data_IF_173870119971
#
_entry.id   IF_173870119971
#
_cell.length_a   1.000
_cell.length_b   1.000
_cell.length_c   1.000
_cell.angle_alpha   90.00
_cell.angle_beta   90.00
_cell.angle_gamma   90.00
#
_symmetry.space_group_name_H-M   'P 1'
#
loop_
_entity.id
_entity.type
_entity.pdbx_description
1 polymer ?
#
# COMPACT_ATOMS: atom_id res chain seq x y z
N UNK A 1 26.53 -18.58 -15.72
CA UNK A 1 26.73 -17.55 -16.93
C UNK A 1 26.30 -16.06 -16.11
N UNK A 2 27.30 -15.55 -15.75
CA UNK A 2 27.12 -13.75 -15.11
C UNK A 2 26.29 -13.28 -16.79
N UNK A 3 25.32 -13.06 -16.44
CA UNK A 3 24.85 -11.95 -17.68
C UNK A 3 25.10 -10.67 -16.99
N UNK A 4 26.09 -10.23 -17.95
CA UNK A 4 26.80 -8.72 -17.51
C UNK A 4 25.23 -7.32 -18.09
N UNK A 5 24.47 -7.25 -17.50
CA UNK A 5 24.15 -6.57 -17.67
C UNK A 5 23.92 -5.09 -18.18
N UNK A 6 23.53 -4.70 -19.60
CA UNK A 6 24.32 -3.43 -19.74
C UNK A 6 23.78 -2.25 -18.72
N UNK A 7 24.44 -1.26 -18.47
CA UNK A 7 23.87 -0.19 -17.61
C UNK A 7 22.79 0.89 -18.01
N UNK A 8 21.81 0.55 -17.69
CA UNK A 8 20.69 1.65 -18.36
C UNK A 8 20.42 2.70 -17.51
N UNK A 9 20.26 4.12 -17.97
CA UNK A 9 19.72 5.56 -16.94
C UNK A 9 18.71 5.42 -16.38
N UNK A 10 18.68 5.59 -15.34
CA UNK A 10 17.40 5.86 -14.45
C UNK A 10 16.27 6.95 -15.28
N UNK A 11 16.91 7.43 -16.59
CA UNK A 11 15.71 8.24 -17.58
C UNK A 11 15.28 6.99 -18.59
N UNK A 12 16.21 6.21 -18.50
CA UNK A 12 15.63 5.10 -19.79
C UNK A 12 14.93 4.47 -19.24
N UNK A 13 14.82 3.74 -18.21
CA UNK A 13 14.12 2.87 -16.74
C UNK A 13 13.27 3.61 -17.04
N UNK A 14 12.27 4.69 -16.20
CA UNK A 14 11.28 5.71 -16.46
C UNK A 14 10.51 5.63 -17.47
N UNK A 15 11.35 5.80 -19.21
CA UNK A 15 10.88 5.84 -20.17
C UNK A 15 9.96 4.27 -20.16
N UNK A 16 10.99 3.24 -20.19
CA UNK A 16 10.62 2.03 -20.63
C UNK A 16 9.32 1.50 -19.43
N UNK A 17 9.43 2.04 -18.46
CA UNK A 17 7.85 1.93 -17.50
C UNK A 17 7.16 2.45 -18.20
N UNK A 18 7.20 3.83 -18.32
CA UNK A 18 5.53 4.88 -19.68
C UNK A 18 5.63 3.82 -20.36
N UNK A 19 6.07 3.32 -21.46
CA UNK A 19 5.91 3.04 -22.10
C UNK A 19 5.16 1.35 -22.07
N UNK A 20 5.60 0.71 -20.82
CA UNK A 20 4.85 -0.45 -20.26
C UNK A 20 3.67 -0.40 -20.02
N UNK A 21 3.15 1.12 -19.59
CA UNK A 21 1.99 1.56 -19.14
C UNK A 21 0.93 2.09 -20.12
N UNK A 22 1.53 2.30 -21.27
CA UNK A 22 1.01 3.02 -22.36
C UNK A 22 0.26 1.32 -23.30
N UNK A 23 1.24 0.63 -23.30
CA UNK A 23 1.12 -1.01 -23.45
C UNK A 23 -0.29 -1.83 -22.85
N UNK A 24 -0.22 -1.70 -21.15
CA UNK A 24 -1.05 -2.00 -20.49
C UNK A 24 -2.58 -1.36 -20.81
N UNK A 25 -2.79 0.28 -20.74
CA UNK A 25 -4.09 0.83 -20.74
C UNK A 25 -4.18 0.68 -22.23
N UNK A 26 -3.75 0.40 -23.07
CA UNK A 26 -3.85 -0.51 -24.64
C UNK A 26 -4.66 -1.77 -24.62
N UNK A 27 -3.89 -2.62 -23.67
CA UNK A 27 -4.16 -3.71 -23.60
C UNK A 27 -3.42 -4.67 -24.59
N UNK A 28 -2.29 -4.34 -24.97
CA UNK A 28 -1.67 -5.38 -26.04
C UNK A 28 -0.09 -5.50 -25.58
N UNK A 29 -0.16 -5.26 -23.96
CA UNK A 29 1.05 -5.74 -23.15
C UNK A 29 1.15 -7.15 -22.85
N UNK A 30 1.80 -8.27 -23.45
CA UNK A 30 2.05 -10.07 -22.99
C UNK A 30 2.35 -9.92 -21.88
N UNK A 31 2.88 -11.26 -21.47
CA UNK A 31 3.64 -11.85 -20.11
C UNK A 31 4.73 -11.23 -20.24
N UNK A 32 5.38 -11.85 -20.73
CA UNK A 32 6.94 -11.29 -21.24
C UNK A 32 7.25 -9.43 -20.93
N UNK A 33 5.76 -9.17 -21.61
CA UNK A 33 6.40 -7.00 -21.46
C UNK A 33 6.07 -6.61 -19.71
N UNK A 34 4.91 -7.94 -19.17
CA UNK A 34 4.59 -7.63 -17.84
C UNK A 34 6.24 -7.70 -16.78
N UNK A 35 6.68 -8.77 -17.29
CA UNK A 35 8.21 -9.74 -16.85
C UNK A 35 9.34 -8.37 -17.22
N UNK A 36 9.26 -8.11 -18.34
CA UNK A 36 10.27 -6.96 -18.03
C UNK A 36 9.85 -5.61 -17.42
N UNK A 37 8.50 -4.92 -17.73
CA UNK A 37 8.60 -4.26 -16.96
C UNK A 37 8.70 -4.15 -15.16
N UNK A 38 8.08 -5.52 -14.68
CA UNK A 38 8.90 -5.59 -13.36
C UNK A 38 10.66 -5.72 -13.34
N UNK A 39 10.60 -6.04 -14.00
CA UNK A 39 13.07 -6.14 -13.67
C UNK A 39 12.81 -4.71 -13.99
N UNK A 40 12.47 -4.07 -14.73
CA UNK A 40 12.73 -2.57 -14.98
C UNK A 40 12.35 -1.57 -13.68
N UNK A 41 11.57 -1.97 -13.30
CA UNK A 41 10.91 -1.30 -11.67
C UNK A 41 11.97 -1.77 -10.73
N UNK A 42 12.22 -3.27 -10.74
CA UNK A 42 13.35 -3.37 -9.71
C UNK A 42 14.43 -3.00 -9.88
N UNK A 43 15.49 -2.21 -11.07
CA UNK A 43 16.15 -1.88 -11.33
C UNK A 43 16.04 -0.41 -11.10
N UNK A 44 14.99 0.25 -11.04
CA UNK A 44 15.00 1.60 -10.61
C UNK A 44 14.90 1.30 -8.92
N UNK A 45 14.28 0.84 -8.29
CA UNK A 45 14.05 0.51 -7.07
C UNK A 45 15.34 0.49 -6.32
N UNK A 46 16.17 -0.33 -6.70
CA UNK A 46 17.50 -0.24 -6.31
C UNK A 46 18.36 0.71 -6.81
N UNK A 47 18.45 1.03 -7.65
CA UNK A 47 19.25 2.64 -7.71
C UNK A 47 18.81 3.77 -6.58
N UNK A 48 17.40 3.76 -6.77
CA UNK A 48 16.74 4.81 -5.82
C UNK A 48 17.43 4.65 -4.58
N UNK A 49 17.44 3.81 -4.14
CA UNK A 49 18.08 3.34 -2.62
C UNK A 49 19.41 3.32 -2.85
N UNK A 50 20.54 2.82 -3.63
CA UNK A 50 21.58 3.24 -3.15
C UNK A 50 21.24 5.24 -3.67
N UNK A 51 20.67 5.87 -4.31
CA UNK A 51 21.28 7.01 -4.27
C UNK A 51 20.83 8.12 -2.79
N UNK A 52 19.66 7.35 -2.44
CA UNK A 52 18.95 7.44 -1.20
C UNK A 52 20.17 7.77 0.07
N UNK A 53 20.83 5.84 0.28
CA UNK A 53 22.09 5.95 0.78
C UNK A 53 23.39 7.28 0.46
N UNK A 54 23.89 7.40 -0.75
CA UNK A 54 24.47 8.17 -0.89
C UNK A 54 24.63 9.86 -0.89
N UNK A 55 22.73 10.07 -0.60
CA UNK A 55 22.23 11.58 -0.09
C UNK A 55 22.75 11.33 1.58
N UNK A 56 22.55 10.50 1.85
CA UNK A 56 22.79 10.15 3.64
C UNK A 56 24.02 10.88 4.03
N UNK A 57 24.95 9.78 3.35
CA UNK A 57 26.44 9.71 3.69
C UNK A 57 26.97 11.71 3.19
N UNK A 58 26.26 12.02 1.53
CA UNK A 58 26.66 13.26 1.92
C UNK A 58 26.39 14.26 2.70
N UNK A 59 25.13 14.39 3.26
CA UNK A 59 24.44 15.09 4.36
C UNK A 59 25.43 14.51 5.44
N UNK A 60 25.75 13.70 5.94
CA UNK A 60 26.84 13.48 7.14
C UNK A 60 27.81 13.87 6.90
N UNK A 61 28.41 13.71 5.68
CA UNK A 61 29.80 14.40 5.55
C UNK A 61 30.03 15.67 5.16
N UNK A 62 28.67 16.78 5.29
CA UNK A 62 28.33 17.82 4.69
C UNK A 62 28.38 18.54 6.44
N UNK A 63 27.16 17.62 7.58
CA UNK A 63 27.70 18.12 8.38
C UNK A 63 29.16 18.15 9.69
N UNK A 64 29.79 17.17 8.97
CA UNK A 64 31.05 16.93 9.95
C UNK A 64 31.95 17.86 9.30
N UNK A 65 31.82 18.22 8.07
CA UNK A 65 32.75 19.40 7.72
C UNK A 65 32.40 20.47 7.66
N UNK A 66 31.34 21.19 8.51
CA UNK A 66 30.73 22.66 8.60
C UNK A 66 31.09 22.78 10.00
N UNK A 67 32.29 22.86 10.30
CA UNK A 67 33.10 23.36 11.75
C UNK A 67 32.23 24.14 12.78
N UNK A 68 31.38 24.43 13.67
CA UNK A 68 30.55 25.28 14.15
C UNK A 68 31.75 26.28 14.50
N UNK A 69 30.97 27.39 13.92
CA UNK A 69 31.55 28.54 14.49
C UNK A 69 31.09 28.97 16.35
N UNK A 70 31.44 28.18 17.08
CA UNK A 70 31.22 28.96 18.32
C UNK A 70 31.10 29.99 18.62
N UNK A 71 30.16 31.30 19.10
CA UNK A 71 30.46 32.31 19.91
C UNK A 71 30.10 31.54 21.24
N UNK A 72 31.47 32.52 22.07
CA UNK A 72 31.86 32.15 23.24
C UNK A 72 30.88 32.86 24.11
N UNK A 73 30.62 31.73 25.08
CA UNK A 73 30.54 31.53 26.47
C UNK A 73 29.65 30.21 27.01
N UNK A 74 30.45 29.38 28.23
CA UNK A 74 31.43 30.16 29.28
C UNK A 74 32.05 28.84 29.71
N UNK A 75 33.36 29.25 30.15
CA UNK A 75 34.54 28.49 30.76
C UNK A 75 34.04 27.78 31.92
N UNK A 76 33.84 26.55 32.38
CA UNK A 76 34.54 26.34 33.86
C UNK A 76 34.89 24.56 33.73
N UNK A 77 36.33 24.05 33.84
CA UNK A 77 36.80 23.11 34.23
C UNK A 77 37.12 23.25 35.45
N UNK A 78 37.73 21.81 36.10
CA UNK A 78 37.76 20.24 35.33
C UNK A 78 36.99 19.56 36.49
N UNK A 79 36.72 18.23 36.54
CA UNK A 79 36.32 17.10 37.47
C UNK A 79 36.19 15.81 37.74
N UNK A 80 36.48 14.91 37.15
CA UNK A 80 36.21 13.78 37.96
C UNK A 80 35.25 12.40 37.41
N UNK A 81 35.95 11.70 37.12
CA UNK A 81 34.94 10.32 36.63
C UNK A 81 33.48 10.21 36.55
N UNK A 82 32.66 9.93 36.01
CA UNK A 82 31.27 9.61 36.26
C UNK A 82 30.79 7.98 35.02
N UNK A 83 31.03 7.18 35.53
CA UNK A 83 30.52 6.43 34.35
C UNK A 83 29.46 6.55 32.99
N UNK A 84 29.72 5.96 31.81
CA UNK A 84 28.31 7.01 31.03
C UNK A 84 27.02 5.80 31.30
N UNK A 85 26.55 7.20 31.75
CA UNK A 85 24.69 6.31 31.88
C UNK A 85 24.28 6.30 29.90
N UNK A 86 24.09 5.42 29.71
CA UNK A 86 23.31 4.78 28.64
C UNK A 86 21.37 5.34 29.26
N UNK A 87 20.98 6.92 29.16
CA UNK A 87 20.03 6.94 29.08
C UNK A 87 18.66 6.69 27.58
N UNK A 88 18.41 5.30 28.27
CA UNK A 88 17.01 4.83 26.89
C UNK A 88 15.79 5.70 27.36
N UNK A 89 15.45 6.92 27.87
CA UNK A 89 14.26 7.16 27.83
C UNK A 89 14.45 8.31 26.41
N UNK A 90 13.00 7.56 25.86
CA UNK A 90 12.53 8.39 24.51
C UNK A 90 11.96 9.99 24.67
N UNK A 91 12.88 10.48 24.68
CA UNK A 91 12.74 11.95 23.90
C UNK A 91 11.45 12.12 23.18
N UNK A 92 10.14 13.16 23.29
CA UNK A 92 9.33 13.41 22.74
C UNK A 92 9.45 14.52 21.68
N UNK A 93 9.97 14.36 20.83
CA UNK A 93 10.50 14.79 19.72
C UNK A 93 9.12 14.94 18.77
N UNK A 94 8.23 16.05 19.02
CA UNK A 94 6.90 15.62 18.04
C UNK A 94 6.95 16.93 16.54
N UNK A 95 7.70 15.72 16.03
CA UNK A 95 8.19 16.24 14.84
C UNK A 95 6.34 17.05 13.71
N UNK A 96 6.30 18.19 14.20
CA UNK A 96 4.85 18.98 13.74
C UNK A 96 5.14 19.18 12.58
N UNK A 97 5.25 18.45 11.09
CA UNK A 97 4.99 18.41 10.38
C UNK A 97 4.07 16.88 9.13
N UNK A 98 3.20 16.47 10.30
CA UNK A 98 2.49 15.41 9.74
C UNK A 98 1.03 16.55 9.28
N UNK A 99 1.31 17.06 7.93
CA UNK A 99 -0.38 17.48 7.49
C UNK A 99 -0.73 16.29 6.97
N UNK A 100 -2.11 16.44 7.96
CA UNK A 100 -2.81 15.36 7.85
C UNK A 100 -3.52 15.25 6.23
N UNK A 101 -3.77 13.99 5.81
CA UNK A 101 -4.01 13.18 4.33
C UNK A 101 -5.60 13.63 4.24
N UNK A 102 -5.80 14.41 4.87
CA UNK A 102 -7.73 14.75 4.90
C UNK A 102 -8.02 16.11 3.92
N UNK A 103 -6.78 17.17 4.64
CA UNK A 103 -6.82 18.58 3.82
C UNK A 103 -7.18 18.64 2.24
N UNK A 104 -6.06 17.71 1.77
CA UNK A 104 -6.04 17.52 0.50
C UNK A 104 -6.75 17.03 -0.48
N UNK A 105 -8.12 16.31 0.54
CA UNK A 105 -9.35 16.06 -0.07
C UNK A 105 -10.34 17.06 -0.84
N UNK A 106 -10.51 18.13 0.00
CA UNK A 106 -11.59 18.58 0.23
C UNK A 106 -11.60 19.86 -0.55
N UNK A 107 -10.15 19.66 -1.20
CA UNK A 107 -10.10 21.17 -2.33
C UNK A 107 -10.20 20.65 -3.92
N UNK A 108 -11.37 19.84 -3.84
CA UNK A 108 -11.71 19.26 -5.44
C UNK A 108 -13.34 19.30 -5.39
N UNK A 109 -14.12 19.32 -3.82
CA UNK A 109 -15.32 19.22 -4.24
C UNK A 109 -16.12 20.68 -4.37
N UNK A 110 -15.72 21.79 -4.09
CA UNK A 110 -16.07 23.02 -4.39
C UNK A 110 -15.65 23.56 -5.66
N UNK A 111 -16.30 23.29 -6.82
CA UNK A 111 -16.39 24.61 -7.47
C UNK A 111 -17.85 25.11 -8.27
N UNK A 112 -18.70 25.85 -8.17
CA UNK A 112 -19.72 25.76 -8.39
C UNK A 112 -19.94 26.58 -9.67
N UNK A 113 -20.55 26.19 -10.97
CA UNK A 113 -21.34 27.30 -11.79
C UNK A 113 -21.29 28.86 -11.42
N UNK A 114 -21.27 29.23 -12.77
CA UNK A 114 -21.99 30.34 -13.09
C UNK A 114 -22.58 30.21 -14.76
N UNK A 115 -23.92 29.84 -14.87
CA UNK A 115 -24.58 30.09 -16.33
C UNK A 115 -24.73 31.86 -16.52
N UNK A 116 -25.16 32.44 -17.81
CA UNK A 116 -26.30 31.40 -18.54
C UNK A 116 -25.86 31.07 -19.85
N UNK A 117 -26.78 31.46 -20.96
CA UNK A 117 -28.15 31.44 -21.22
C UNK A 117 -28.64 30.96 -23.08
N UNK A 118 -29.60 30.55 -23.12
CA UNK A 118 -30.95 30.37 -24.33
C UNK A 118 -29.84 29.83 -25.33
N UNK A 119 -30.51 28.87 -26.23
CA UNK A 119 -32.04 28.44 -26.37
C UNK A 119 -31.75 27.35 -27.65
N UNK A 120 -33.38 26.31 -27.70
CA UNK A 120 -33.07 25.28 -27.49
C UNK A 120 -33.83 24.09 -28.83
N UNK A 121 -33.14 22.95 -28.21
CA UNK A 121 -34.49 21.73 -28.53
C UNK A 121 -34.04 20.57 -30.08
N UNK A 122 -35.00 19.63 -30.35
CA UNK A 122 -35.52 19.05 -29.37
C UNK A 122 -35.01 17.47 -29.32
N UNK A 123 -35.11 16.71 -28.34
CA UNK A 123 -35.45 15.26 -27.53
C UNK A 123 -35.34 14.59 -29.11
N UNK A 124 -35.00 13.23 -28.76
CA UNK A 124 -35.40 11.90 -28.40
C UNK A 124 -34.80 10.91 -27.49
N UNK A 125 -35.44 9.96 -27.08
CA UNK A 125 -35.26 9.14 -26.18
C UNK A 125 -34.70 8.27 -26.61
N UNK A 126 -33.34 7.49 -25.74
CA UNK A 126 -33.32 6.28 -25.60
C UNK A 126 -32.74 5.75 -24.05
N UNK A 127 -32.90 4.84 -23.55
CA UNK A 127 -32.94 4.35 -22.34
C UNK A 127 -31.35 3.19 -22.56
N UNK A 128 -29.94 3.68 -21.96
CA UNK A 128 -29.66 2.11 -21.70
C UNK A 128 -28.57 2.64 -20.72
N UNK A 129 -28.66 1.54 -20.09
CA UNK A 129 -27.88 1.15 -18.74
C UNK A 129 -26.31 1.42 -18.85
N UNK A 130 -25.60 2.03 -18.12
CA UNK A 130 -24.36 1.80 -17.77
C UNK A 130 -24.38 0.43 -16.82
N UNK A 131 -24.43 -0.54 -17.19
CA UNK A 131 -23.58 -1.80 -17.04
C UNK A 131 -22.01 -1.52 -17.28
N UNK A 132 -21.01 -0.98 -16.63
CA UNK A 132 -19.56 -1.07 -17.00
C UNK A 132 -19.40 -2.99 -16.67
N UNK A 133 -18.84 -3.13 -17.73
CA UNK A 133 -18.55 -4.26 -17.73
C UNK A 133 -17.41 -4.62 -16.99
N UNK A 134 -17.17 -5.52 -16.27
CA UNK A 134 -15.68 -5.46 -14.86
C UNK A 134 -14.64 -5.58 -15.98
N UNK A 135 -13.89 -4.77 -15.68
CA UNK A 135 -12.61 -4.66 -16.52
C UNK A 135 -11.61 -5.92 -16.25
N UNK A 136 -10.92 -6.11 -17.63
CA UNK A 136 -9.61 -7.76 -17.29
C UNK A 136 -9.33 -7.67 -16.04
N UNK A 137 -8.88 -6.61 -16.04
CA UNK A 137 -8.19 -6.29 -14.29
C UNK A 137 -9.09 -6.93 -12.92
N UNK A 138 -10.14 -6.13 -13.15
CA UNK A 138 -11.18 -7.40 -11.68
C UNK A 138 -11.71 -8.61 -12.30
N UNK A 139 -11.19 -8.65 -13.78
CA UNK A 139 -11.47 -10.51 -13.92
C UNK A 139 -10.64 -11.36 -13.36
N UNK A 140 -9.55 -10.97 -13.51
CA UNK A 140 -8.12 -11.40 -13.28
C UNK A 140 -8.17 -11.55 -11.64
N UNK A 141 -8.63 -10.55 -10.74
CA UNK A 141 -8.66 -10.22 -9.67
C UNK A 141 -9.50 -10.92 -8.89
N UNK A 142 -10.92 -11.33 -9.42
CA UNK A 142 -11.60 -12.28 -9.73
C UNK A 142 -11.47 -13.64 -9.84
N UNK A 143 -10.51 -14.05 -10.30
CA UNK A 143 -9.88 -14.98 -10.21
C UNK A 143 -10.25 -16.02 -8.94
N UNK A 144 -11.22 -17.36 -9.18
CA UNK A 144 -11.67 -18.44 -8.63
C UNK A 144 -10.33 -18.88 -7.61
N UNK A 145 -10.78 -18.93 -6.42
CA UNK A 145 -9.85 -19.08 -5.11
C UNK A 145 -9.81 -20.52 -4.86
N UNK A 146 -9.00 -21.07 -4.92
CA UNK A 146 -8.75 -22.83 -4.85
C UNK A 146 -8.66 -22.83 -3.44
N UNK A 147 -7.43 -22.06 -2.89
CA UNK A 147 -7.37 -21.85 -1.45
C UNK A 147 -7.11 -20.69 -0.86
N UNK A 148 -7.68 -20.47 -0.09
CA UNK A 148 -8.18 -18.94 0.94
C UNK A 148 -6.34 -18.48 1.40
N UNK A 149 -5.34 -19.85 2.04
CA UNK A 149 -4.15 -19.48 2.41
C UNK A 149 -3.38 -18.82 1.26
N UNK A 150 -3.33 -19.66 -0.05
CA UNK A 150 -2.74 -18.82 -1.00
C UNK A 150 -3.26 -17.86 -1.75
N UNK A 151 -4.58 -17.41 -1.68
CA UNK A 151 -4.87 -16.12 -1.90
C UNK A 151 -5.03 -14.97 -1.44
N UNK A 152 -5.00 -15.21 0.03
CA UNK A 152 -4.22 -14.00 0.98
C UNK A 152 -3.13 -13.66 0.50
N UNK A 153 -3.34 -12.50 0.04
CA UNK A 153 -1.83 -11.72 0.24
C UNK A 153 -1.06 -11.63 1.55
N UNK A 154 0.45 -11.57 1.74
CA UNK A 154 1.09 -10.97 3.57
C UNK A 154 0.30 -9.52 4.07
N UNK A 155 0.50 -8.87 3.36
CA UNK A 155 -0.59 -7.87 3.81
C UNK A 155 -1.89 -8.07 4.53
N UNK A 156 -2.36 -8.32 3.48
CA UNK A 156 -4.26 -9.01 3.96
C UNK A 156 -3.86 -10.44 5.44
N UNK A 157 -3.11 -10.58 5.10
CA UNK A 157 -3.07 -11.70 6.32
C UNK A 157 -2.68 -11.29 7.60
N UNK A 158 -1.67 -10.29 7.76
CA UNK A 158 -1.17 -9.12 8.64
C UNK A 158 -2.46 -8.25 9.37
N UNK A 159 -3.26 -7.84 8.66
CA UNK A 159 -4.29 -6.68 8.79
C UNK A 159 -5.57 -7.59 9.24
N UNK A 160 -6.11 -8.73 8.72
CA UNK A 160 -7.27 -9.54 9.50
C UNK A 160 -6.78 -10.14 10.61
N UNK A 161 -5.97 -11.01 10.63
CA UNK A 161 -5.05 -11.41 12.25
C UNK A 161 -5.01 -10.02 13.15
N UNK A 162 -4.74 -9.27 12.56
CA UNK A 162 -4.49 -7.62 13.82
C UNK A 162 -6.49 -7.51 14.07
N UNK A 163 -7.17 -7.25 12.83
CA UNK A 163 -8.54 -6.48 12.97
C UNK A 163 -9.80 -7.69 13.53
N UNK A 164 -9.91 -8.58 13.00
CA UNK A 164 -10.72 -9.60 12.69
C UNK A 164 -10.47 -11.17 14.11
N UNK A 165 -9.21 -11.22 14.47
CA UNK A 165 -8.58 -12.07 15.30
C UNK A 165 -7.93 -11.96 16.68
N UNK A 166 -8.22 -10.83 16.62
CA UNK A 166 -7.25 -9.45 17.80
C UNK A 166 -5.29 -9.84 18.31
N UNK A 167 -5.26 -10.16 16.68
CA UNK A 167 -3.68 -10.79 17.14
C UNK A 167 -3.71 -11.88 17.18
N UNK A 168 -4.05 -12.71 17.08
CA UNK A 168 -3.90 -14.44 17.27
C UNK A 168 -4.12 -15.14 16.06
N UNK A 169 -2.66 -15.29 15.14
CA UNK A 169 -2.47 -16.00 14.19
C UNK A 169 -3.03 -17.37 14.27
N UNK A 170 -2.73 -18.29 15.80
CA UNK A 170 -3.18 -19.31 15.12
C UNK A 170 -4.44 -19.51 14.96
N UNK A 171 -5.82 -18.85 15.96
CA UNK A 171 -6.97 -19.14 15.42
C UNK A 171 -7.35 -18.96 14.23
N UNK A 172 -6.49 -17.62 13.68
CA UNK A 172 -6.57 -17.10 12.35
C UNK A 172 -6.23 -18.30 11.26
N UNK A 173 -5.34 -19.13 11.35
CA UNK A 173 -5.00 -20.30 10.68
C UNK A 173 -5.88 -21.28 10.47
N UNK A 174 -6.11 -21.82 12.09
CA UNK A 174 -7.28 -22.61 11.85
C UNK A 174 -8.87 -22.10 11.28
N UNK A 175 -9.04 -21.18 11.49
CA UNK A 175 -10.22 -20.63 10.38
C UNK A 175 -10.06 -20.43 9.13
N UNK A 176 -9.20 -19.64 8.94
CA UNK A 176 -8.39 -20.43 7.05
C UNK A 176 -8.69 -21.85 6.77
N UNK A 177 -7.97 -22.43 7.61
CA UNK A 177 -7.89 -23.95 7.54
C UNK A 177 -9.56 -24.25 7.42
N UNK A 178 -10.19 -24.22 8.09
CA UNK A 178 -11.69 -24.82 8.35
C UNK A 178 -12.74 -23.98 7.34
N UNK A 179 -12.44 -23.10 7.47
CA UNK A 179 -12.92 -22.48 5.78
C UNK A 179 -12.92 -23.44 4.51
N UNK A 180 -11.74 -23.57 4.74
CA UNK A 180 -10.92 -24.26 3.27
C UNK A 180 -11.45 -25.55 3.48
N UNK A 181 -12.05 -26.62 4.35
CA UNK A 181 -12.35 -27.56 4.68
C UNK A 181 -14.44 -27.71 4.44
N UNK A 182 -14.91 -26.25 4.44
CA UNK A 182 -16.15 -26.60 4.50
C UNK A 182 -16.68 -26.65 2.66
N UNK A 183 -17.76 -26.91 2.51
CA UNK A 183 -18.41 -27.10 1.12
C UNK A 183 -18.99 -26.43 0.55
N UNK A 184 -19.95 -24.84 1.14
CA UNK A 184 -20.21 -24.43 0.89
C UNK A 184 -20.82 -23.10 1.88
N UNK A 185 -20.84 -21.99 1.25
CA UNK A 185 -20.39 -20.41 1.74
C UNK A 185 -21.42 -19.97 2.47
N UNK A 186 -22.79 -20.61 2.79
CA UNK A 186 -23.80 -20.55 3.72
C UNK A 186 -22.78 -20.54 5.26
N UNK A 187 -22.38 -21.81 4.90
CA UNK A 187 -21.73 -22.41 6.41
C UNK A 187 -20.15 -21.96 6.84
N UNK A 188 -19.69 -21.36 5.71
CA UNK A 188 -18.54 -20.28 5.88
C UNK A 188 -18.70 -19.25 6.48
N UNK A 189 -20.08 -18.72 6.26
CA UNK A 189 -20.65 -17.19 6.32
C UNK A 189 -21.09 -17.15 8.04
N UNK A 190 -21.94 -18.45 8.05
CA UNK A 190 -22.24 -18.87 9.76
C UNK A 190 -21.17 -19.04 10.79
N UNK A 191 -20.14 -19.49 9.84
CA UNK A 191 -18.65 -19.51 11.04
C UNK A 191 -17.63 -18.42 10.83
N UNK A 192 -18.05 -17.83 10.30
CA UNK A 192 -17.34 -15.97 10.02
C UNK A 192 -17.93 -15.65 11.82
N UNK A 193 -19.71 -15.19 11.59
CA UNK A 193 -20.58 -15.05 12.80
C UNK A 193 -20.13 -15.53 13.58
N UNK A 194 -20.27 -16.82 13.76
CA UNK A 194 -19.71 -17.57 15.06
C UNK A 194 -18.55 -17.69 15.70
N UNK A 195 -17.57 -17.63 14.79
CA UNK A 195 -15.94 -17.82 15.58
C UNK A 195 -15.10 -16.35 15.14
N UNK A 196 -15.51 -15.53 14.42
CA UNK A 196 -14.63 -14.20 14.48
C UNK A 196 -15.26 -13.19 15.36
N UNK A 197 -16.79 -12.87 15.02
CA UNK A 197 -17.64 -11.73 15.27
C UNK A 197 -17.70 -12.18 16.80
N UNK A 198 -17.80 -13.11 17.36
CA UNK A 198 -18.24 -13.47 18.92
C UNK A 198 -17.08 -13.75 19.77
N UNK A 199 -16.15 -13.68 18.73
CA UNK A 199 -14.89 -13.86 19.68
C UNK A 199 -13.63 -12.23 19.44
N UNK A 200 -14.53 -11.45 19.24
CA UNK A 200 -13.54 -9.95 18.79
C UNK A 200 -13.76 -9.74 20.10
N UNK A 201 -12.97 -8.26 20.62
CA UNK A 201 -13.00 -7.89 21.97
C UNK A 201 -12.94 -6.33 21.76
N UNK A 202 -12.79 -6.03 20.10
CA UNK A 202 -13.48 -4.75 19.57
C UNK A 202 -14.68 -4.86 18.80
N UNK A 203 -15.55 -3.96 18.36
CA UNK A 203 -16.34 -3.98 17.20
C UNK A 203 -15.21 -4.50 16.08
N UNK A 204 -15.80 -5.07 14.62
CA UNK A 204 -14.89 -5.50 14.11
C UNK A 204 -14.80 -4.16 12.97
N UNK A 205 -13.79 -4.46 12.64
CA UNK A 205 -13.41 -3.33 11.68
C UNK A 205 -14.33 -3.86 9.84
N UNK A 206 -14.97 -2.59 9.67
CA UNK A 206 -15.89 -3.38 8.61
C UNK A 206 -15.33 -3.38 7.24
N UNK A 207 -14.45 -2.91 7.05
CA UNK A 207 -13.90 -3.19 5.53
C UNK A 207 -12.90 -4.02 5.46
N UNK A 208 -12.26 -4.58 6.91
CA UNK A 208 -11.98 -5.83 7.29
C UNK A 208 -12.42 -6.91 6.48
N UNK A 209 -13.96 -6.73 7.65
CA UNK A 209 -14.55 -7.99 7.40
C UNK A 209 -15.53 -8.02 5.80
N UNK A 210 -15.77 -6.85 4.86
CA UNK A 210 -16.23 -6.62 3.95
C UNK A 210 -14.82 -7.79 3.19
N UNK A 211 -13.70 -7.29 2.96
CA UNK A 211 -12.95 -7.67 1.85
C UNK A 211 -12.45 -9.36 2.43
N UNK A 212 -12.80 -9.80 3.72
CA UNK A 212 -12.66 -11.45 4.09
C UNK A 212 -13.65 -12.26 3.80
N UNK A 213 -15.13 -11.09 3.50
CA UNK A 213 -16.27 -11.77 3.29
C UNK A 213 -16.32 -11.76 1.78
N UNK A 214 -15.89 -11.02 0.90
CA UNK A 214 -15.46 -11.12 -0.49
C UNK A 214 -14.41 -12.09 -0.89
N UNK A 215 -13.54 -12.23 0.06
CA UNK A 215 -12.50 -13.22 -0.48
C UNK A 215 -13.34 -14.81 -0.49
N UNK A 216 -13.89 -14.86 1.04
CA UNK A 216 -15.09 -16.13 1.03
C UNK A 216 -15.73 -16.63 -0.13
N UNK A 217 -16.01 -15.49 -0.97
CA UNK A 217 -17.43 -15.76 -1.72
C UNK A 217 -16.63 -15.86 -2.64
N UNK A 218 -15.40 -15.87 -3.30
CA UNK A 218 -14.85 -16.20 -4.35
C UNK A 218 -13.85 -17.64 -4.65
N UNK A 219 -14.14 -17.72 -3.12
CA UNK A 219 -13.70 -19.58 -2.92
C UNK A 219 -14.83 -20.14 -3.59
N UNK A 220 -16.49 -19.71 -3.18
CA UNK A 220 -17.23 -20.70 -3.76
C UNK A 220 -18.47 -20.26 -4.80
N UNK A 221 -17.62 -19.43 -5.29
CA UNK A 221 -18.30 -19.02 -7.03
C UNK A 221 -17.76 -19.83 -7.77
#
# INVERSE_FOLDING_TARGET
>A
MSSDKPFRKISELVRALAQADQGLTAGTLGLEGLEAASNDAQELYERLVVLRHKAREATVAHAVGKKPEVSTAQEEEPGMDRPVRLDTRPAPEVSARQTSLIEAIEHTEQEQIPGPKMEPAPERAAKKSDKQAPSVAEKLEKAAVDDLNKAITLSHKFWFVAELFNGDRITYEKAIEQLNKMPGFKEAELFVETEVLTKLKKPADPDALSTFTELIQRRYT
#
